data_IF_525837786404
#
_entry.id   IF_525837786404
#
_cell.length_a   1.000
_cell.length_b   1.000
_cell.length_c   1.000
_cell.angle_alpha   90.00
_cell.angle_beta   90.00
_cell.angle_gamma   90.00
#
_symmetry.space_group_name_H-M   'P 1'
#
loop_
_entity.id
_entity.type
_entity.pdbx_description
1 polymer ?
#
# COMPACT_ATOMS: atom_id res chain seq x y z
N UNK A 1 4.97 19.59 -21.65
CA UNK A 1 4.65 18.61 -22.44
C UNK A 1 4.19 18.12 -21.53
N UNK A 2 2.96 18.04 -20.39
CA UNK A 2 2.93 17.27 -19.02
C UNK A 2 1.71 16.90 -19.08
N UNK A 3 0.67 17.92 -19.17
CA UNK A 3 -0.93 18.17 -18.61
C UNK A 3 -1.22 17.30 -19.17
N UNK A 4 -1.97 16.80 -20.55
CA UNK A 4 -2.71 15.89 -21.12
C UNK A 4 -3.23 14.54 -21.14
N UNK A 5 -2.28 13.94 -19.78
CA UNK A 5 -2.16 12.55 -20.24
C UNK A 5 -3.40 12.14 -18.87
N UNK A 6 -3.01 13.08 -17.99
CA UNK A 6 -4.27 12.36 -16.72
C UNK A 6 -5.25 12.36 -17.20
N UNK A 7 -5.94 13.40 -18.10
CA UNK A 7 -7.44 13.60 -18.72
C UNK A 7 -8.01 12.20 -19.57
N UNK A 8 -7.77 11.26 -19.31
CA UNK A 8 -7.81 9.90 -20.26
C UNK A 8 -8.59 8.74 -19.17
N UNK A 9 -8.03 9.33 -17.61
CA UNK A 9 -8.36 8.26 -17.12
C UNK A 9 -9.85 8.53 -16.68
N UNK A 10 -10.56 6.79 -16.45
CA UNK A 10 -12.06 7.21 -16.65
C UNK A 10 -12.21 6.74 -14.80
N UNK A 11 -13.36 7.09 -14.32
CA UNK A 11 -13.99 6.65 -12.92
C UNK A 11 -12.86 5.65 -12.12
N UNK A 12 -12.66 4.44 -12.77
CA UNK A 12 -11.94 3.59 -12.21
C UNK A 12 -10.47 3.79 -12.28
N UNK A 13 -10.09 4.62 -13.00
CA UNK A 13 -8.75 4.72 -13.28
C UNK A 13 -7.90 6.08 -12.36
N UNK A 14 -9.11 7.14 -11.74
CA UNK A 14 -8.82 8.45 -11.08
C UNK A 14 -9.10 7.11 -9.48
N UNK A 15 -9.60 6.49 -8.74
CA UNK A 15 -9.77 5.88 -7.96
C UNK A 15 -8.55 5.39 -7.70
N UNK A 16 -7.84 4.34 -8.62
CA UNK A 16 -6.59 3.43 -8.88
C UNK A 16 -5.24 4.50 -8.44
N UNK A 17 -5.38 6.23 -9.29
CA UNK A 17 -4.75 6.67 -8.74
C UNK A 17 -4.09 7.46 -7.51
N UNK A 18 -5.80 7.32 -6.40
CA UNK A 18 -5.83 7.70 -5.35
C UNK A 18 -5.13 6.61 -4.20
N UNK A 19 -4.81 5.53 -4.80
CA UNK A 19 -4.30 4.27 -3.96
C UNK A 19 -2.81 4.11 -4.26
N UNK A 20 -1.46 4.94 -4.03
CA UNK A 20 -0.50 4.10 -4.56
C UNK A 20 -0.01 3.53 -3.47
N UNK A 21 0.56 2.36 -3.87
CA UNK A 21 1.74 1.69 -2.85
C UNK A 21 3.02 1.74 -3.06
N UNK A 22 3.66 1.96 -2.42
CA UNK A 22 5.19 2.29 -2.29
C UNK A 22 5.63 0.87 -2.10
N UNK A 23 6.44 0.04 -3.04
CA UNK A 23 6.76 -0.80 -3.44
C UNK A 23 8.05 -0.88 -2.58
N UNK A 24 8.98 -0.05 -2.43
CA UNK A 24 10.14 0.18 -1.58
C UNK A 24 10.04 0.77 -0.15
N UNK A 25 8.85 0.81 0.30
CA UNK A 25 8.88 0.86 1.22
C UNK A 25 9.18 0.26 2.49
N UNK A 26 9.79 0.43 3.11
CA UNK A 26 10.81 -0.21 4.12
C UNK A 26 10.12 -1.20 5.13
N UNK A 27 8.73 -0.48 5.68
CA UNK A 27 8.14 -0.94 6.51
C UNK A 27 6.64 -1.05 5.81
N UNK A 28 6.34 -1.79 6.68
CA UNK A 28 4.81 -2.59 5.74
C UNK A 28 3.87 -2.70 6.93
N UNK A 29 2.36 -2.32 6.99
CA UNK A 29 1.32 -2.30 8.07
C UNK A 29 0.75 -3.34 8.40
N UNK A 30 0.54 -3.96 9.22
CA UNK A 30 -0.57 -5.19 9.30
C UNK A 30 -1.93 -4.78 9.45
N UNK A 31 -2.93 -5.45 8.31
CA UNK A 31 -3.65 -5.73 7.58
C UNK A 31 -4.81 -5.88 8.82
N UNK A 32 -4.50 -6.37 10.18
CA UNK A 32 -5.11 -6.39 11.09
C UNK A 32 -5.44 -5.51 12.19
N UNK A 33 -3.97 -4.93 12.86
CA UNK A 33 -3.86 -4.26 13.66
C UNK A 33 -3.24 -2.67 13.21
N UNK A 34 -2.82 -2.42 12.05
CA UNK A 34 -2.22 -1.24 11.86
C UNK A 34 -0.76 -0.94 12.47
N UNK A 35 -0.80 -2.20 13.02
CA UNK A 35 1.03 -1.78 13.68
C UNK A 35 2.35 -1.71 12.44
N UNK A 36 2.86 -0.86 11.77
CA UNK A 36 4.16 -0.65 11.01
C UNK A 36 5.04 -1.69 11.48
N UNK A 37 5.57 -2.72 10.59
CA UNK A 37 6.07 -3.69 10.57
C UNK A 37 7.54 -3.38 9.73
N UNK A 38 8.58 -3.63 10.16
CA UNK A 38 9.92 -3.50 9.11
C UNK A 38 9.89 -5.23 8.37
N UNK A 39 10.52 -5.23 7.24
CA UNK A 39 11.25 -6.56 6.78
C UNK A 39 9.71 -7.66 6.54
N UNK A 40 9.60 -9.07 6.62
CA UNK A 40 8.69 -10.17 6.15
C UNK A 40 8.57 -10.84 7.65
N UNK A 41 8.49 -10.34 8.60
CA UNK A 41 7.68 -11.34 9.67
C UNK A 41 6.72 -12.14 9.70
N UNK A 42 6.59 -13.31 9.73
CA UNK A 42 5.77 -14.53 9.70
C UNK A 42 4.53 -14.34 10.45
N UNK A 43 4.71 -13.45 11.70
CA UNK A 43 3.70 -13.19 12.49
C UNK A 43 3.81 -12.08 12.84
N UNK A 44 2.71 -10.87 12.69
CA UNK A 44 3.35 -9.31 13.54
C UNK A 44 3.46 -9.46 15.17
N UNK A 45 4.80 -8.75 15.46
CA UNK A 45 4.89 -8.63 16.71
C UNK A 45 3.77 -7.86 18.07
N UNK A 46 2.93 -7.46 17.48
CA UNK A 46 1.94 -6.75 17.78
C UNK A 46 0.51 -7.21 18.20
N UNK A 47 -0.27 -7.67 16.68
CA UNK A 47 -1.32 -8.93 17.54
C UNK A 47 -1.11 -10.44 17.29
N UNK A 48 -0.11 -10.64 16.53
CA UNK A 48 -0.07 -12.18 16.47
C UNK A 48 -0.72 -12.90 15.65
N UNK A 49 -1.11 -11.80 14.78
CA UNK A 49 -1.40 -12.33 13.04
C UNK A 49 -0.77 -13.05 12.48
N UNK A 50 -0.88 -14.25 11.64
CA UNK A 50 -0.19 -14.79 10.73
C UNK A 50 0.30 -13.81 9.01
N UNK A 51 1.07 -13.57 8.91
CA UNK A 51 1.38 -12.61 7.70
C UNK A 51 1.85 -13.14 6.37
N UNK A 52 1.95 -14.77 6.33
CA UNK A 52 2.31 -15.39 5.50
C UNK A 52 1.50 -16.89 5.24
#
# INVERSE_FOLDING_TARGET
MEAAELESLDEAGRRAAAHVIDLDAESNDCPACGEPFSGHPVRCPSCGLRLR
#
